data_IF_974415204588
#
_entry.id   IF_974415204588
#
_cell.length_a   1.000
_cell.length_b   1.000
_cell.length_c   1.000
_cell.angle_alpha   90.00
_cell.angle_beta   90.00
_cell.angle_gamma   90.00
#
_symmetry.space_group_name_H-M   'P 1'
#
loop_
_entity.id
_entity.type
_entity.pdbx_description
1 polymer ?
#
# COMPACT_ATOMS: atom_id res chain seq x y z
N UNK A 1 7.03 -0.50 -14.50
CA UNK A 1 5.55 0.38 -14.23
C UNK A 1 5.22 1.37 -12.85
N UNK A 2 5.11 2.62 -13.10
CA UNK A 2 4.95 3.92 -11.90
C UNK A 2 3.74 4.57 -12.09
N UNK A 3 3.45 4.14 -10.77
CA UNK A 3 1.63 5.22 -10.42
C UNK A 3 1.76 6.08 -9.48
N UNK A 4 1.07 7.19 -9.50
CA UNK A 4 0.73 8.19 -8.34
C UNK A 4 -0.71 8.68 -8.01
N UNK A 5 -1.05 7.76 -6.92
CA UNK A 5 -2.18 7.93 -6.87
C UNK A 5 -2.55 9.57 -5.34
N UNK A 6 -3.44 10.24 -5.04
CA UNK A 6 -3.91 11.00 -3.79
C UNK A 6 -4.83 10.97 -3.59
N UNK A 7 -5.70 10.73 -2.27
CA UNK A 7 -6.28 11.03 -1.76
C UNK A 7 -6.99 11.95 -0.12
N UNK A 8 -7.45 12.83 -0.55
CA UNK A 8 -7.79 13.65 1.05
C UNK A 8 -8.64 13.53 1.85
N UNK A 9 -8.63 12.33 2.90
CA UNK A 9 -9.19 12.12 4.02
C UNK A 9 -9.23 13.09 5.15
N UNK A 10 -10.85 12.70 5.47
CA UNK A 10 -10.78 14.29 6.43
C UNK A 10 -11.28 13.71 7.88
N UNK A 11 -9.59 13.04 8.28
CA UNK A 11 -9.30 12.68 9.40
C UNK A 11 -8.26 13.04 9.72
N UNK A 12 -7.68 13.70 11.11
CA UNK A 12 -6.35 14.13 11.73
C UNK A 12 -5.06 13.22 11.10
N UNK A 13 -4.02 14.14 10.91
CA UNK A 13 -2.65 13.19 10.42
C UNK A 13 -2.27 12.29 11.41
N UNK A 14 -2.47 12.22 12.57
CA UNK A 14 -1.45 11.43 13.27
C UNK A 14 -2.55 10.25 13.21
N UNK A 15 -3.38 9.88 13.20
CA UNK A 15 -4.93 9.08 13.27
C UNK A 15 -4.90 8.27 11.52
N UNK A 16 -4.45 9.44 10.48
CA UNK A 16 -4.26 8.41 9.08
C UNK A 16 -2.93 7.58 8.98
N UNK A 17 -1.98 8.35 9.76
CA UNK A 17 -0.61 7.62 9.40
C UNK A 17 -0.56 6.38 10.48
N UNK A 18 -1.18 6.48 11.78
CA UNK A 18 -1.33 5.85 11.98
C UNK A 18 -1.60 4.37 11.85
N UNK A 19 -3.17 4.41 11.19
CA UNK A 19 -4.33 3.37 10.45
C UNK A 19 -3.24 2.83 9.09
N UNK A 20 -2.56 3.59 8.37
CA UNK A 20 -1.73 3.35 7.20
C UNK A 20 -0.83 2.67 7.16
N UNK A 21 0.24 2.90 8.24
CA UNK A 21 1.91 2.76 8.41
C UNK A 21 1.51 1.31 9.46
N UNK A 22 0.77 0.26 9.45
CA UNK A 22 -0.02 -1.06 10.48
C UNK A 22 -0.17 -1.79 9.36
N UNK A 23 0.84 -3.03 8.95
CA UNK A 23 0.62 -3.85 8.05
C UNK A 23 -0.92 -4.85 8.05
N UNK A 24 -1.00 -4.84 9.19
CA UNK A 24 -2.23 -5.66 9.90
C UNK A 24 -3.46 -5.20 8.97
N UNK A 25 -3.78 -3.68 9.27
CA UNK A 25 -5.07 -2.94 9.12
C UNK A 25 -4.80 -3.10 7.21
N UNK A 26 -3.99 -3.23 6.25
CA UNK A 26 -3.98 -3.78 4.85
C UNK A 26 -5.21 -4.07 3.97
N UNK A 27 -5.57 -5.48 4.79
CA UNK A 27 -6.84 -6.00 4.70
C UNK A 27 -8.41 -5.16 4.49
N UNK A 28 -8.33 -4.24 5.08
CA UNK A 28 -9.18 -3.52 5.26
C UNK A 28 -9.36 -2.69 4.30
N UNK A 29 -9.01 -2.22 3.30
CA UNK A 29 -8.64 -1.15 2.49
C UNK A 29 -7.93 -1.70 0.98
N UNK A 30 -7.47 -2.81 1.13
CA UNK A 30 -6.75 -3.19 -0.28
C UNK A 30 -7.50 -4.04 -0.57
N UNK A 31 -8.01 -4.30 -1.40
CA UNK A 31 -8.63 -5.31 -2.12
C UNK A 31 -8.19 -6.89 -2.69
N UNK A 32 -6.59 -6.80 -2.93
CA UNK A 32 -6.15 -7.36 -3.13
C UNK A 32 -4.99 -8.24 -1.75
N UNK A 33 -5.24 -7.60 -0.54
CA UNK A 33 -4.52 -7.95 0.13
C UNK A 33 -5.51 -9.19 1.44
N UNK A 34 -5.32 -10.14 1.40
CA UNK A 34 -6.43 -11.35 2.37
C UNK A 34 -5.35 -10.92 3.73
N UNK A 35 -4.40 -11.09 3.54
CA UNK A 35 -3.79 -10.83 5.06
C UNK A 35 -2.44 -10.17 5.37
N UNK A 36 -1.85 -9.41 5.95
CA UNK A 36 -0.54 -8.66 6.02
C UNK A 36 0.24 -8.99 7.79
N UNK A 37 0.84 -9.22 7.76
CA UNK A 37 1.36 -9.55 9.68
C UNK A 37 3.08 -9.02 9.07
N UNK A 38 3.08 -8.19 10.37
CA UNK A 38 4.28 -7.67 10.98
C UNK A 38 5.24 -8.90 11.24
N UNK A 39 5.77 -9.46 11.06
CA UNK A 39 6.99 -10.87 11.58
C UNK A 39 7.83 -10.32 12.01
N UNK A 40 8.82 -9.16 11.84
CA UNK A 40 9.76 -8.57 13.06
C UNK A 40 9.11 -8.13 14.03
N UNK A 41 9.66 -8.30 15.36
CA UNK A 41 8.84 -8.24 16.65
C UNK A 41 8.99 -6.51 16.86
N UNK A 42 8.58 -6.02 18.05
CA UNK A 42 8.26 -4.84 18.20
C UNK A 42 7.92 -3.57 17.38
N UNK A 43 8.27 -2.18 17.56
CA UNK A 43 7.45 -1.16 16.62
C UNK A 43 8.01 -1.08 15.15
N UNK A 44 6.98 -0.67 14.32
CA UNK A 44 7.12 -0.26 13.27
C UNK A 44 8.29 0.77 13.20
N UNK A 45 9.67 0.42 12.34
CA UNK A 45 10.91 1.12 11.91
C UNK A 45 11.45 0.49 10.52
N UNK A 46 11.89 1.60 10.07
CA UNK A 46 13.27 0.98 9.15
C UNK A 46 13.62 -0.86 9.38
N UNK A 47 13.44 -1.57 8.02
CA UNK A 47 13.76 -2.97 8.39
C UNK A 47 12.87 -3.75 8.97
N UNK A 48 11.63 -3.41 9.40
CA UNK A 48 10.78 -4.07 9.62
C UNK A 48 9.97 -5.10 8.78
N UNK A 49 9.92 -6.31 9.03
CA UNK A 49 9.53 -7.36 7.65
C UNK A 49 8.14 -8.05 8.10
N UNK A 50 7.43 -7.77 6.78
CA UNK A 50 6.14 -8.35 7.01
C UNK A 50 5.89 -9.69 5.80
N UNK A 51 5.16 -10.31 6.42
CA UNK A 51 4.29 -11.47 5.39
C UNK A 51 3.25 -11.10 4.93
N UNK A 52 3.17 -10.85 3.85
CA UNK A 52 1.46 -10.24 3.01
C UNK A 52 0.93 -11.63 1.85
N UNK A 53 0.15 -11.86 2.40
CA UNK A 53 -1.12 -12.92 1.60
C UNK A 53 -2.26 -11.87 0.38
N UNK A 54 -1.71 -12.76 -0.49
CA UNK A 54 -3.00 -11.61 -1.55
C UNK A 54 -3.46 -12.46 -2.26
N UNK A 55 -4.46 -11.75 -2.91
CA UNK A 55 -5.09 -12.42 -4.62
C UNK A 55 -5.10 -12.08 -5.15
N UNK A 56 -4.84 -12.44 -6.59
CA UNK A 56 -4.68 -11.76 -8.03
C UNK A 56 -5.00 -12.66 -8.93
N UNK A 57 -5.90 -12.36 -9.45
CA UNK A 57 -6.68 -13.02 -11.20
C UNK A 57 -7.11 -14.26 -10.58
N UNK A 58 -7.74 -14.76 -9.63
CA UNK A 58 -8.41 -16.23 -8.97
C UNK A 58 -7.37 -16.96 -8.05
N UNK A 59 -5.64 -16.64 -7.84
CA UNK A 59 -4.70 -16.96 -7.60
C UNK A 59 -4.16 -16.62 -6.01
N UNK A 60 -3.77 -17.28 -4.97
CA UNK A 60 -3.32 -16.60 -3.79
C UNK A 60 -1.58 -16.35 -4.31
N UNK A 61 -1.14 -15.03 -3.57
CA UNK A 61 0.45 -15.40 -3.67
C UNK A 61 0.98 -15.00 -2.33
N UNK A 62 2.09 -15.22 -1.90
CA UNK A 62 2.80 -14.62 -0.95
C UNK A 62 3.94 -13.86 -1.02
N UNK A 63 3.97 -12.97 -0.31
CA UNK A 63 5.50 -11.97 -0.36
C UNK A 63 5.66 -11.59 1.05
N UNK A 64 6.81 -11.36 0.69
CA UNK A 64 7.57 -10.76 1.82
C UNK A 64 7.86 -8.96 1.72
N UNK A 65 7.47 -8.17 2.53
CA UNK A 65 8.19 -6.93 2.29
C UNK A 65 8.99 -5.99 3.89
N UNK A 66 9.51 -5.30 3.39
CA UNK A 66 10.68 -4.27 4.17
C UNK A 66 10.45 -2.89 4.10
N UNK A 67 9.98 -2.28 5.01
CA UNK A 67 10.31 -1.19 5.64
C UNK A 67 11.34 -0.66 5.45
N UNK A 68 11.29 0.35 4.16
CA UNK A 68 12.67 1.22 3.92
C UNK A 68 12.45 2.81 4.13
N UNK A 69 11.51 3.06 5.04
CA UNK A 69 11.27 4.59 5.02
C UNK A 69 10.06 4.93 6.23
N UNK A 70 10.61 5.35 7.48
CA UNK A 70 9.77 5.73 8.14
C UNK A 70 10.19 6.99 8.83
N UNK A 71 8.83 7.96 8.75
CA UNK A 71 8.97 9.31 8.93
C UNK A 71 7.81 9.32 10.03
N UNK A 72 7.28 9.27 11.06
CA UNK A 72 6.07 9.45 11.73
C UNK A 72 5.34 10.85 11.38
N UNK A 73 3.89 10.69 11.43
CA UNK A 73 3.26 11.38 10.41
C UNK A 73 3.55 12.29 9.29
N UNK A 74 4.50 11.76 8.27
CA UNK A 74 4.77 12.25 7.33
C UNK A 74 5.40 11.38 5.85
N UNK A 75 5.89 10.10 6.42
CA UNK A 75 6.74 9.22 5.30
C UNK A 75 6.22 7.85 5.85
N UNK A 76 5.86 6.81 4.97
CA UNK A 76 6.26 5.50 5.11
C UNK A 76 6.36 4.80 4.16
N UNK A 77 7.01 3.63 3.70
CA UNK A 77 7.56 2.86 2.83
C UNK A 77 7.98 1.65 2.79
N UNK A 78 7.84 1.06 1.77
CA UNK A 78 8.24 -0.27 1.85
C UNK A 78 8.19 -1.38 0.53
N UNK A 79 9.64 -1.95 0.37
CA UNK A 79 9.39 -2.55 -0.90
C UNK A 79 9.43 -4.22 -0.80
N UNK A 80 9.51 -4.96 -2.10
CA UNK A 80 9.02 -6.29 -1.68
C UNK A 80 10.59 -7.05 -1.75
N UNK A 81 10.61 -8.02 -0.73
CA UNK A 81 12.09 -8.93 -0.76
C UNK A 81 11.98 -10.64 -1.04
N UNK A 82 10.73 -10.42 -1.40
CA UNK A 82 10.64 -11.91 -2.02
C UNK A 82 8.81 -12.37 -2.57
N UNK A 83 8.17 -12.71 -3.94
CA UNK A 83 7.20 -12.93 -4.34
C UNK A 83 7.06 -12.65 -5.80
N UNK A 84 6.10 -12.70 -5.88
CA UNK A 84 5.69 -12.88 -7.91
C UNK A 84 6.16 -11.40 -8.42
N UNK A 85 6.50 -10.47 -7.43
CA UNK A 85 6.40 -9.22 -8.16
C UNK A 85 7.71 -8.36 -7.35
N UNK A 86 8.62 -7.43 -8.01
CA UNK A 86 9.22 -6.27 -7.28
C UNK A 86 8.19 -5.03 -7.19
N UNK A 87 8.09 -4.45 -6.08
CA UNK A 87 7.27 -3.25 -6.04
C UNK A 87 8.38 -2.78 -4.88
N UNK A 88 8.44 -1.43 -5.34
CA UNK A 88 8.19 -0.25 -3.75
C UNK A 88 7.13 0.98 -4.04
N UNK A 89 7.02 0.89 -2.57
CA UNK A 89 5.40 1.98 -2.55
C UNK A 89 6.35 2.53 -1.15
N UNK A 90 5.83 3.98 -1.68
CA UNK A 90 5.89 5.05 -0.98
C UNK A 90 4.31 5.88 -1.01
N UNK A 91 4.21 6.19 0.66
CA UNK A 91 3.02 6.74 1.42
C UNK A 91 3.77 8.05 1.87
N UNK A 92 3.21 9.57 1.39
CA UNK A 92 3.39 10.67 1.78
C UNK A 92 1.93 11.54 2.76
N UNK A 93 2.08 11.69 3.67
CA UNK A 93 1.25 12.28 4.25
C UNK A 93 1.62 13.61 4.56
N UNK A 94 0.37 14.21 4.51
CA UNK A 94 0.42 16.09 4.64
C UNK A 94 -0.93 16.81 5.32
N UNK A 95 -0.34 17.68 5.87
CA UNK A 95 -1.64 18.05 6.34
C UNK A 95 -2.63 19.61 5.79
N UNK A 96 -3.82 18.90 5.60
CA UNK A 96 -4.29 20.11 4.71
C UNK A 96 -5.51 20.48 6.29
N UNK A 97 -4.94 21.40 6.31
CA UNK A 97 -6.21 21.96 7.89
C UNK A 97 -5.84 21.11 9.04
N UNK A 98 -7.50 20.57 9.53
CA UNK A 98 -7.45 19.42 9.88
C UNK A 98 -7.48 17.92 9.46
N UNK A 99 -7.63 18.18 8.31
CA UNK A 99 -7.83 16.88 7.02
C UNK A 99 -6.09 16.29 6.55
N UNK A 100 -6.25 14.94 6.09
CA UNK A 100 -4.89 14.64 5.43
C UNK A 100 -5.06 14.46 4.09
N UNK A 101 -4.17 14.93 3.22
CA UNK A 101 -3.62 14.37 1.98
C UNK A 101 -2.47 13.49 1.85
N UNK A 102 -3.09 11.81 1.85
CA UNK A 102 -2.27 10.67 1.68
C UNK A 102 -2.05 10.51 0.01
N UNK A 103 -0.55 10.41 -0.72
CA UNK A 103 -0.11 10.49 -1.81
C UNK A 103 0.62 9.05 -1.71
N UNK A 104 0.30 8.11 -2.83
CA UNK A 104 1.23 7.05 -3.07
C UNK A 104 1.79 6.44 -4.08
N UNK A 105 2.99 6.40 -3.77
CA UNK A 105 4.18 6.73 -5.27
C UNK A 105 4.17 4.87 -5.25
N UNK A 106 3.80 4.06 -6.14
CA UNK A 106 3.93 3.16 -6.91
C UNK A 106 5.23 2.82 -7.68
N UNK A 107 6.33 1.87 -7.24
CA UNK A 107 7.32 1.41 -8.55
C UNK A 107 7.18 0.10 -8.48
N UNK A 108 6.90 -0.62 -9.48
CA UNK A 108 6.72 -2.04 -9.91
C UNK A 108 7.39 -2.68 -11.29
N UNK A 109 8.15 -4.06 -10.95
CA UNK A 109 8.02 -4.53 -12.02
C UNK A 109 7.20 -6.13 -11.58
N UNK A 110 6.97 -6.39 -12.93
CA UNK A 110 6.51 -7.93 -12.62
C UNK A 110 7.25 -9.06 -13.06
N UNK A 111 7.21 -9.73 -12.21
CA UNK A 111 8.01 -11.09 -12.99
C UNK A 111 7.00 -12.09 -12.85
N UNK A 112 7.26 -13.42 -13.53
CA UNK A 112 6.60 -14.65 -13.76
C UNK A 112 5.41 -14.62 -14.12
N UNK A 113 4.46 -14.49 -13.13
CA UNK A 113 2.87 -14.71 -13.28
C UNK A 113 1.72 -13.61 -13.98
N UNK A 114 2.71 -12.19 -13.31
CA UNK A 114 2.37 -10.98 -14.27
C UNK A 114 3.47 -10.75 -15.26
N UNK A 115 4.31 -11.62 -15.95
CA UNK A 115 5.21 -11.24 -17.11
C UNK A 115 4.58 -11.09 -18.34
N UNK A 116 3.55 -12.31 -18.13
CA UNK A 116 2.67 -12.42 -19.37
C UNK A 116 1.90 -10.69 -20.14
N UNK A 117 1.61 -9.66 -19.11
CA UNK A 117 1.02 -8.64 -19.25
C UNK A 117 2.07 -7.77 -19.86
N UNK A 118 3.61 -7.94 -19.81
CA UNK A 118 4.26 -7.04 -20.18
C UNK A 118 4.03 -6.26 -21.70
N UNK A 119 3.06 -6.67 -22.54
CA UNK A 119 2.84 -6.33 -23.93
C UNK A 119 2.05 -5.25 -23.32
N UNK A 120 0.91 -5.27 -22.80
CA UNK A 120 -0.09 -4.60 -22.30
C UNK A 120 0.35 -3.80 -21.26
N UNK A 121 1.73 -2.98 -20.90
CA UNK A 121 1.65 -2.21 -20.39
C UNK A 121 0.71 -1.26 -19.79
N UNK A 122 0.67 -0.43 -20.84
CA UNK A 122 -0.54 0.96 -21.14
C UNK A 122 -2.17 0.54 -20.11
N UNK A 123 -2.60 -0.55 -20.78
CA UNK A 123 -4.06 -1.13 -19.88
C UNK A 123 -3.62 -1.76 -18.72
N UNK A 124 -2.47 -2.24 -18.17
CA UNK A 124 -1.63 -2.64 -16.94
C UNK A 124 -1.75 -1.75 -16.24
N UNK A 125 -1.19 -0.28 -16.45
CA UNK A 125 -1.00 0.82 -16.08
C UNK A 125 -1.83 1.60 -15.53
N UNK A 126 -2.97 1.75 -16.13
CA UNK A 126 -4.21 2.20 -16.41
C UNK A 126 -5.04 1.19 -15.30
N UNK A 127 -5.34 -0.25 -15.32
CA UNK A 127 -5.80 -1.38 -14.38
C UNK A 127 -5.27 -0.99 -12.67
N UNK A 128 -4.36 -0.96 -12.73
CA UNK A 128 -2.97 -0.26 -11.33
C UNK A 128 -3.47 0.39 -10.99
N UNK A 129 -3.58 1.75 -11.56
CA UNK A 129 -4.24 2.82 -11.27
C UNK A 129 -5.23 3.34 -10.66
N UNK A 130 -6.34 2.08 -11.69
CA UNK A 130 -7.71 2.47 -10.74
C UNK A 130 -8.00 1.51 -10.03
N UNK A 131 -6.91 -0.05 -9.79
CA UNK A 131 -7.08 -0.62 -8.23
C UNK A 131 -6.48 0.44 -7.53
N UNK A 132 -5.42 0.88 -7.31
CA UNK A 132 -4.83 2.18 -6.39
C UNK A 132 -5.91 3.04 -5.83
N UNK A 133 -6.63 3.85 -6.34
CA UNK A 133 -7.80 4.80 -6.49
C UNK A 133 -9.26 4.10 -5.75
N UNK A 134 -9.30 3.29 -5.95
CA UNK A 134 -10.13 2.01 -5.32
C UNK A 134 -10.04 1.61 -3.97
N UNK A 135 -9.32 1.34 -3.94
CA UNK A 135 -8.08 0.94 -2.72
C UNK A 135 -8.18 2.29 -1.72
N UNK A 136 -7.89 3.52 -2.25
CA UNK A 136 -7.86 4.94 -1.70
C UNK A 136 -9.47 5.21 -0.96
N UNK A 137 -9.83 5.13 -2.11
CA UNK A 137 -11.29 5.55 -1.86
C UNK A 137 -12.35 4.20 -0.65
N UNK A 138 -11.64 3.03 -0.54
CA UNK A 138 -12.03 2.01 0.56
C UNK A 138 -11.40 3.22 2.03
N UNK A 139 -9.93 3.20 1.82
CA UNK A 139 -9.79 3.57 3.23
C UNK A 139 -9.96 5.33 3.80
N UNK A 140 -10.07 5.52 2.50
CA UNK A 140 -11.45 6.72 3.19
C UNK A 140 -12.47 6.75 3.94
N UNK A 141 -13.66 5.72 3.29
CA UNK A 141 -14.83 5.73 4.08
C UNK A 141 -14.46 4.70 5.04
N UNK A 142 -13.40 3.71 5.50
CA UNK A 142 -13.44 2.95 6.91
C UNK A 142 -12.73 4.15 7.71
N UNK A 143 -12.10 5.02 7.28
CA UNK A 143 -11.54 6.14 8.68
C UNK A 143 -12.36 7.34 8.60
N UNK A 144 -13.48 7.64 7.89
CA UNK A 144 -14.02 8.39 7.79
C UNK A 144 -15.61 8.00 8.48
N UNK A 145 -15.85 6.46 8.69
CA UNK A 145 -16.72 6.24 9.32
C UNK A 145 -16.77 5.58 10.68
N UNK A 146 -15.42 6.14 11.12
CA UNK A 146 -14.43 5.67 12.85
C UNK A 146 -15.24 7.41 13.27
N UNK A 147 -15.56 6.93 14.54
CA UNK A 147 -16.40 7.91 15.64
C UNK A 147 -15.44 8.27 16.63
#
# INVERSE_FOLDING_TARGET
MKSRVSILIQRPLAEVFQFVAKFENQSQWQAATIRNTQTTPGPMRVGAQCRHVGKWLGRNYESVGEVIEYKPDRQWGYKSVSGPYDLVMHYHFEPVGDDTRLTMDVEGDTKGFFGFFRFAEPLVARAGEKLLNDDLARLKKVLESRT
#
